data_IF_355506886219
#
_entry.id   IF_355506886219
#
_cell.length_a   1.000
_cell.length_b   1.000
_cell.length_c   1.000
_cell.angle_alpha   90.00
_cell.angle_beta   90.00
_cell.angle_gamma   90.00
#
_symmetry.space_group_name_H-M   'P 1'
#
loop_
_entity.id
_entity.type
_entity.pdbx_description
1 polymer ?
#
# COMPACT_ATOMS: atom_id res chain seq x y z
N UNK A 1 18.90 -61.43 -33.70
CA UNK A 1 18.12 -60.47 -33.03
C UNK A 1 19.02 -58.89 -32.21
N UNK A 2 19.65 -59.91 -31.07
CA UNK A 2 20.41 -58.75 -30.07
C UNK A 2 21.33 -57.99 -30.60
N UNK A 3 21.89 -58.13 -31.32
CA UNK A 3 22.88 -57.06 -31.89
C UNK A 3 22.60 -55.83 -32.66
N UNK A 4 21.57 -56.18 -33.15
CA UNK A 4 20.76 -54.86 -33.85
C UNK A 4 20.11 -53.80 -33.29
N UNK A 5 19.75 -54.41 -31.87
CA UNK A 5 18.90 -53.36 -30.90
C UNK A 5 19.85 -52.52 -30.34
N UNK A 6 21.31 -53.36 -29.62
CA UNK A 6 22.88 -52.45 -29.34
C UNK A 6 23.00 -51.38 -30.28
N UNK A 7 23.11 -51.31 -31.26
CA UNK A 7 23.39 -50.59 -32.36
C UNK A 7 22.69 -49.65 -32.38
N UNK A 8 21.42 -49.79 -32.15
CA UNK A 8 20.06 -48.57 -32.13
C UNK A 8 20.16 -47.63 -30.65
N UNK A 9 20.50 -48.18 -29.91
CA UNK A 9 20.60 -48.01 -28.50
C UNK A 9 21.55 -47.03 -28.16
N UNK A 10 22.97 -47.11 -29.20
CA UNK A 10 24.13 -46.60 -28.60
C UNK A 10 24.32 -45.27 -29.89
N UNK A 11 23.85 -45.58 -31.01
CA UNK A 11 23.81 -44.23 -31.75
C UNK A 11 22.44 -43.10 -31.05
N UNK A 12 21.28 -43.68 -30.68
CA UNK A 12 20.42 -42.35 -29.63
C UNK A 12 21.43 -42.10 -28.38
N UNK A 13 22.08 -42.88 -27.53
CA UNK A 13 22.87 -42.05 -26.89
C UNK A 13 24.50 -41.06 -27.20
N UNK A 14 24.93 -41.88 -28.50
CA UNK A 14 25.91 -40.60 -29.50
C UNK A 14 25.31 -39.72 -29.26
N UNK A 15 23.78 -39.24 -30.18
CA UNK A 15 22.48 -38.39 -30.35
C UNK A 15 22.45 -37.29 -29.20
N UNK A 16 22.51 -37.74 -27.79
CA UNK A 16 22.15 -37.22 -26.77
C UNK A 16 23.63 -36.63 -26.22
N UNK A 17 24.56 -37.19 -26.75
CA UNK A 17 26.14 -36.16 -25.87
C UNK A 17 26.36 -35.25 -27.00
N UNK A 18 25.90 -35.70 -28.78
CA UNK A 18 26.32 -34.50 -29.19
C UNK A 18 25.51 -33.36 -29.50
N UNK A 19 24.25 -33.59 -29.19
CA UNK A 19 22.73 -32.64 -28.75
C UNK A 19 23.30 -31.86 -28.22
N UNK A 20 24.45 -32.16 -26.97
CA UNK A 20 25.02 -31.08 -25.98
C UNK A 20 23.75 -30.85 -24.78
N UNK A 21 22.99 -31.67 -24.51
CA UNK A 21 21.82 -31.05 -23.28
C UNK A 21 22.25 -31.28 -22.00
N UNK A 22 23.56 -30.02 -22.04
CA UNK A 22 23.86 -30.04 -20.92
C UNK A 22 22.32 -29.45 -19.72
N UNK A 23 22.34 -30.20 -18.48
CA UNK A 23 20.84 -29.64 -17.72
C UNK A 23 21.51 -28.69 -16.94
N UNK A 24 20.91 -28.11 -16.07
CA UNK A 24 21.64 -27.10 -15.22
C UNK A 24 22.34 -27.74 -14.30
N UNK A 25 23.07 -27.20 -13.84
CA UNK A 25 23.92 -27.35 -12.75
C UNK A 25 23.33 -27.27 -11.28
N UNK A 26 23.58 -27.80 -10.30
CA UNK A 26 22.72 -27.76 -8.92
C UNK A 26 23.85 -26.60 -8.49
N UNK A 27 24.98 -26.29 -8.78
CA UNK A 27 25.86 -25.20 -8.51
C UNK A 27 25.59 -23.73 -8.93
N UNK A 28 24.99 -23.81 -10.15
CA UNK A 28 24.35 -22.90 -11.16
C UNK A 28 23.02 -22.27 -9.99
N UNK A 29 22.34 -23.27 -9.68
CA UNK A 29 20.92 -22.88 -8.86
C UNK A 29 21.56 -22.10 -7.48
N UNK A 30 22.02 -22.52 -7.22
CA UNK A 30 22.92 -22.54 -5.77
C UNK A 30 23.15 -20.71 -6.05
N UNK A 31 24.56 -20.60 -6.85
CA UNK A 31 24.43 -19.22 -6.59
C UNK A 31 23.41 -18.11 -7.19
N UNK A 32 22.26 -18.61 -7.68
CA UNK A 32 21.32 -17.32 -8.22
C UNK A 32 20.21 -17.40 -6.75
N UNK A 33 20.66 -18.72 -5.96
CA UNK A 33 19.86 -18.12 -5.19
C UNK A 33 20.50 -17.50 -3.72
N UNK A 34 21.59 -17.72 -3.35
CA UNK A 34 22.37 -16.88 -2.76
C UNK A 34 22.72 -15.12 -3.12
N UNK A 35 22.87 -15.16 -4.82
CA UNK A 35 22.45 -13.66 -4.60
C UNK A 35 21.26 -13.23 -4.79
N UNK A 36 19.96 -13.93 -4.67
CA UNK A 36 18.62 -13.21 -4.67
C UNK A 36 18.68 -13.38 -3.21
N UNK A 37 18.50 -13.74 -2.59
CA UNK A 37 18.75 -13.59 -0.98
C UNK A 37 19.37 -12.71 -0.43
N UNK A 38 21.14 -12.03 -1.31
CA UNK A 38 21.63 -10.86 -0.79
C UNK A 38 20.22 -9.72 -1.23
N UNK A 39 19.81 -9.76 -2.29
CA UNK A 39 19.15 -8.76 -3.17
C UNK A 39 17.74 -8.23 -1.93
N UNK A 40 17.49 -9.69 -1.86
CA UNK A 40 15.82 -9.65 -0.97
C UNK A 40 16.04 -9.12 0.58
N UNK A 41 17.24 -9.29 0.94
CA UNK A 41 17.89 -8.68 2.65
C UNK A 41 18.19 -7.15 2.39
N UNK A 42 18.27 -6.74 1.56
CA UNK A 42 17.75 -5.47 1.35
C UNK A 42 16.65 -4.81 0.87
N UNK A 43 16.15 -5.23 -0.07
CA UNK A 43 15.05 -4.99 -0.49
C UNK A 43 13.79 -5.02 -0.02
N UNK A 44 13.46 -5.71 0.73
CA UNK A 44 12.50 -6.13 1.61
C UNK A 44 12.44 -4.72 2.42
N UNK A 45 12.89 -4.11 3.53
CA UNK A 45 13.05 -3.15 4.31
C UNK A 45 12.72 -1.95 3.26
N UNK A 46 13.59 -1.90 2.62
CA UNK A 46 12.84 -0.35 1.86
C UNK A 46 11.70 -0.77 1.46
N UNK A 47 10.92 -1.55 0.82
CA UNK A 47 9.78 -2.07 -0.10
C UNK A 47 8.53 -1.47 1.10
N UNK A 48 8.46 -1.88 2.51
CA UNK A 48 8.03 -1.72 3.58
C UNK A 48 8.07 -0.11 3.96
N UNK A 49 9.14 -0.04 3.96
CA UNK A 49 9.49 1.50 4.11
C UNK A 49 8.12 2.31 3.25
N UNK A 50 8.62 2.02 2.14
CA UNK A 50 7.71 3.13 0.81
C UNK A 50 6.33 2.48 1.06
N UNK A 51 5.84 1.19 0.97
CA UNK A 51 4.43 1.01 1.20
C UNK A 51 3.83 1.54 2.39
N UNK A 52 4.65 2.20 3.49
CA UNK A 52 3.97 2.40 4.64
C UNK A 52 4.00 3.62 4.33
N UNK A 53 4.78 4.91 3.66
CA UNK A 53 4.91 5.97 3.10
C UNK A 53 3.32 5.99 2.01
N UNK A 54 3.54 5.11 1.19
CA UNK A 54 2.58 5.11 0.26
C UNK A 54 1.03 4.98 0.89
N UNK A 55 0.91 4.66 1.68
CA UNK A 55 -0.62 4.30 2.60
C UNK A 55 -0.67 6.01 3.46
N UNK A 56 0.53 6.18 4.17
CA UNK A 56 0.37 7.51 4.80
C UNK A 56 -0.27 8.70 4.03
N UNK A 57 0.43 9.07 2.78
CA UNK A 57 0.35 9.99 1.77
C UNK A 57 -1.27 9.36 1.25
N UNK A 58 -1.19 8.68 1.17
CA UNK A 58 -3.11 7.93 0.56
C UNK A 58 -4.16 8.61 1.77
N UNK A 59 -3.69 8.31 3.39
CA UNK A 59 -4.65 8.52 4.06
C UNK A 59 -5.14 10.22 4.28
N UNK A 60 -3.57 11.48 4.08
CA UNK A 60 -3.49 12.30 4.07
C UNK A 60 -4.35 13.45 2.60
N UNK A 61 -4.09 12.55 1.38
CA UNK A 61 -4.82 12.30 0.45
C UNK A 61 -6.45 12.94 0.72
N UNK A 62 -6.77 11.68 1.16
CA UNK A 62 -7.96 11.05 1.33
C UNK A 62 -8.98 12.29 2.22
N UNK A 63 -7.94 12.98 3.67
CA UNK A 63 -8.11 13.69 4.19
C UNK A 63 -8.35 14.83 3.90
N UNK A 64 -7.51 15.60 2.58
CA UNK A 64 -7.11 16.57 1.63
C UNK A 64 -8.91 16.81 0.85
N UNK A 65 -9.04 15.80 0.46
CA UNK A 65 -10.43 15.40 -0.98
C UNK A 65 -11.29 16.11 0.19
N UNK A 66 -11.84 15.24 1.89
CA UNK A 66 -12.65 15.39 2.49
C UNK A 66 -13.12 17.06 2.94
N UNK A 67 -12.07 17.18 3.62
CA UNK A 67 -11.86 18.92 3.63
C UNK A 67 -12.26 19.59 2.67
N UNK A 68 -11.96 19.36 1.21
CA UNK A 68 -12.24 20.53 -0.08
C UNK A 68 -13.57 20.34 -0.57
N UNK A 69 -14.34 18.61 0.05
CA UNK A 69 -15.50 18.47 -0.56
C UNK A 69 -16.35 19.16 0.89
N UNK A 70 -15.68 19.31 2.10
CA UNK A 70 -16.69 19.71 3.37
C UNK A 70 -16.56 21.45 3.04
N UNK A 71 -15.85 22.17 2.25
CA UNK A 71 -15.85 23.36 2.11
C UNK A 71 -16.59 23.73 0.94
N UNK A 72 -16.62 22.63 -0.20
CA UNK A 72 -17.23 22.86 -1.33
C UNK A 72 -18.81 23.27 -1.07
N UNK A 73 -18.97 22.34 0.01
CA UNK A 73 -20.53 22.26 0.64
C UNK A 73 -21.06 23.27 0.92
N UNK A 74 -20.04 24.21 1.96
CA UNK A 74 -20.09 24.76 2.77
C UNK A 74 -20.65 26.12 1.99
N UNK A 75 -19.42 26.49 1.10
CA UNK A 75 -20.06 27.22 0.04
C UNK A 75 -21.12 27.24 -0.96
N UNK A 76 -22.07 26.43 -0.88
CA UNK A 76 -22.89 26.25 -1.56
C UNK A 76 -24.40 26.43 -0.49
N UNK A 77 -24.09 25.99 0.49
CA UNK A 77 -25.01 26.39 1.72
C UNK A 77 -25.21 27.68 2.93
N UNK A 78 -24.81 28.78 2.20
CA UNK A 78 -24.47 29.62 3.59
C UNK A 78 -25.83 30.00 4.08
N UNK A 79 -25.97 29.81 5.54
CA UNK A 79 -26.67 30.48 6.67
C UNK A 79 -26.47 29.22 7.72
N UNK A 80 -25.68 29.74 9.59
CA UNK A 80 -26.27 29.50 10.43
C UNK A 80 -26.59 28.01 10.57
N UNK A 81 -26.75 26.77 9.89
CA UNK A 81 -26.55 25.50 10.17
C UNK A 81 -25.30 24.41 10.28
N UNK A 82 -25.36 24.06 10.65
CA UNK A 82 -23.99 22.70 11.09
C UNK A 82 -24.00 21.77 9.74
N UNK A 83 -22.93 22.21 8.57
CA UNK A 83 -23.32 21.21 7.88
C UNK A 83 -22.75 20.16 8.08
N UNK A 84 -23.81 19.20 7.77
CA UNK A 84 -23.75 18.02 7.17
C UNK A 84 -23.05 17.14 6.40
N UNK A 85 -21.81 17.22 6.13
CA UNK A 85 -20.55 16.61 4.92
C UNK A 85 -21.03 15.36 5.01
N UNK A 86 -21.35 15.07 3.69
CA UNK A 86 -21.43 13.39 3.28
C UNK A 86 -20.39 12.58 2.46
N UNK A 87 -19.68 12.09 3.58
CA UNK A 87 -18.05 11.34 2.61
C UNK A 87 -18.50 10.33 2.16
N UNK A 88 -19.54 9.38 1.73
CA UNK A 88 -19.77 8.63 1.60
C UNK A 88 -18.78 7.69 0.49
N UNK A 89 -18.92 8.86 -0.84
CA UNK A 89 -17.92 8.86 -1.87
C UNK A 89 -16.79 8.30 -1.76
N UNK A 90 -16.02 9.07 -0.43
CA UNK A 90 -14.33 8.92 -0.33
C UNK A 90 -13.91 7.45 0.62
N UNK A 91 -14.97 7.42 1.51
CA UNK A 91 -15.09 6.38 2.33
C UNK A 91 -15.03 4.61 1.51
N UNK A 92 -14.12 3.86 1.13
CA UNK A 92 -14.42 2.77 0.62
C UNK A 92 -14.79 1.53 1.79
N UNK A 93 -15.56 1.51 1.87
CA UNK A 93 -16.68 0.39 2.56
C UNK A 93 -15.90 -0.22 4.03
N UNK A 94 -15.38 0.66 4.32
CA UNK A 94 -14.68 0.39 5.99
C UNK A 94 -12.99 0.20 5.95
N UNK A 95 -12.63 0.74 4.42
CA UNK A 95 -11.10 0.69 4.84
C UNK A 95 -10.90 1.97 5.44
N UNK A 96 -11.91 3.18 4.87
CA UNK A 96 -11.52 4.80 5.48
C UNK A 96 -12.42 5.19 6.35
N UNK A 97 -12.27 5.80 7.77
CA UNK A 97 -12.93 6.23 8.39
C UNK A 97 -13.07 7.55 8.21
N UNK A 98 -13.93 8.86 7.78
CA UNK A 98 -13.66 9.64 7.70
C UNK A 98 -15.04 10.63 8.51
N UNK A 99 -14.17 11.77 8.91
CA UNK A 99 -15.12 12.35 10.32
C UNK A 99 -14.35 13.86 10.59
N UNK A 100 -15.52 14.41 10.59
CA UNK A 100 -15.24 16.20 10.94
C UNK A 100 -14.67 16.37 12.26
N UNK A 101 -13.96 17.46 12.98
CA UNK A 101 -13.50 17.26 14.00
C UNK A 101 -14.36 18.45 14.86
N UNK A 102 -14.99 18.38 15.61
CA UNK A 102 -16.34 19.68 16.17
C UNK A 102 -17.26 19.67 14.89
N UNK A 103 -17.79 20.87 15.36
CA UNK A 103 -19.12 21.21 14.18
C UNK A 103 -18.22 22.29 13.74
N UNK A 104 -18.87 22.22 11.91
CA UNK A 104 -18.41 23.23 11.17
C UNK A 104 -19.10 24.08 11.03
N UNK A 105 -19.17 25.02 11.20
CA UNK A 105 -20.02 26.45 11.14
C UNK A 105 -19.56 27.51 10.10
N UNK A 106 -17.63 27.80 10.06
CA UNK A 106 -17.36 28.07 8.98
C UNK A 106 -16.35 27.67 8.20
N UNK A 107 -15.95 28.29 7.15
CA UNK A 107 -14.36 27.92 6.75
C UNK A 107 -13.45 27.50 7.35
N UNK A 108 -13.26 28.34 8.30
CA UNK A 108 -11.88 28.28 9.26
C UNK A 108 -12.31 27.04 10.45
N UNK A 109 -13.29 26.76 10.24
CA UNK A 109 -13.69 25.20 11.18
C UNK A 109 -13.41 24.05 10.31
N UNK A 110 -13.20 23.92 9.50
CA UNK A 110 -13.04 22.61 8.29
C UNK A 110 -11.64 22.35 9.20
N UNK A 111 -12.33 21.04 9.90
CA UNK A 111 -10.81 19.92 9.90
C UNK A 111 -11.29 18.96 9.64
N UNK A 112 -11.21 17.36 8.73
CA UNK A 112 -11.59 16.42 8.84
C UNK A 112 -10.45 15.38 8.92
N UNK A 113 -10.44 14.30 9.70
CA UNK A 113 -9.91 13.67 9.54
C UNK A 113 -10.19 12.42 9.17
N UNK A 114 -9.24 11.76 8.29
CA UNK A 114 -9.16 10.24 7.78
C UNK A 114 -8.36 9.45 9.05
N UNK A 115 -9.07 7.97 8.75
CA UNK A 115 -8.50 6.76 9.76
C UNK A 115 -8.38 5.74 8.54
N UNK A 116 -7.41 4.94 8.86
CA UNK A 116 -7.29 3.27 8.20
C UNK A 116 -5.86 2.60 9.38
N UNK A 117 -6.97 2.10 9.70
CA UNK A 117 -6.06 0.73 10.34
C UNK A 117 -4.98 1.62 11.35
N UNK A 118 -6.11 2.29 11.90
CA UNK A 118 -5.55 3.08 13.25
C UNK A 118 -4.26 4.21 13.20
N UNK A 119 -4.08 4.09 11.75
CA UNK A 119 -2.69 5.34 11.28
C UNK A 119 -4.53 6.55 11.13
N UNK A 120 -4.20 7.49 10.90
CA UNK A 120 -4.60 8.72 10.77
C UNK A 120 -4.09 9.93 10.33
N UNK A 121 -4.53 10.66 9.27
CA UNK A 121 -4.58 12.02 9.00
C UNK A 121 -5.55 13.35 9.14
N UNK A 122 -5.28 14.17 9.46
CA UNK A 122 -5.94 15.49 9.01
C UNK A 122 -5.40 16.27 8.20
N UNK A 123 -6.99 17.27 7.75
CA UNK A 123 -7.01 18.42 6.47
C UNK A 123 -7.81 19.46 7.00
N UNK A 124 -7.18 20.36 6.87
CA UNK A 124 -8.39 22.06 6.33
C UNK A 124 -7.62 22.87 7.74
N UNK A 125 -8.27 24.33 7.05
CA UNK A 125 -7.89 25.52 7.92
C UNK A 125 -7.75 25.32 9.33
N UNK A 126 -8.99 24.92 9.79
CA UNK A 126 -9.25 24.41 11.59
C UNK A 126 -8.29 23.53 12.68
N UNK A 127 -7.94 22.90 11.85
CA UNK A 127 -6.55 21.60 12.18
C UNK A 127 -5.38 22.56 13.17
N UNK A 128 -5.75 22.71 14.29
CA UNK A 128 -4.43 22.88 14.95
C UNK A 128 -3.66 21.89 15.77
N UNK A 129 -3.76 20.93 15.13
CA UNK A 129 -2.78 19.96 15.18
C UNK A 129 -1.63 19.71 13.75
N UNK A 130 -0.64 19.71 13.94
CA UNK A 130 0.36 20.01 12.52
C UNK A 130 -0.18 18.92 11.78
N UNK A 131 -0.32 18.84 10.61
CA UNK A 131 -0.75 17.56 9.14
C UNK A 131 -0.32 16.15 8.97
N UNK A 132 0.98 15.93 10.26
CA UNK A 132 1.88 14.85 10.30
C UNK A 132 2.53 14.33 11.27
N UNK A 133 1.53 14.20 12.29
CA UNK A 133 2.35 13.07 13.06
C UNK A 133 1.15 11.80 12.89
N UNK A 134 1.68 11.30 12.75
CA UNK A 134 1.52 9.80 11.91
C UNK A 134 1.63 8.81 13.43
N UNK A 135 0.50 9.78 14.39
CA UNK A 135 0.44 9.21 15.64
C UNK A 135 -0.72 8.02 15.43
N UNK A 136 -0.32 7.02 16.00
CA UNK A 136 -1.01 5.49 16.27
C UNK A 136 -1.83 6.15 17.33
N UNK A 137 -3.53 5.83 16.86
CA UNK A 137 -4.32 5.87 17.93
C UNK A 137 -4.14 4.64 19.11
N UNK A 138 -2.98 4.82 20.19
CA UNK A 138 -3.42 4.80 21.47
C UNK A 138 -5.05 5.55 22.28
N UNK A 139 -5.89 4.92 21.54
CA UNK A 139 -7.17 5.43 22.49
C UNK A 139 -6.67 5.94 23.89
N UNK A 140 -6.79 6.81 24.37
CA UNK A 140 -6.83 7.51 25.92
C UNK A 140 -7.86 6.19 26.10
N UNK A 141 -7.50 5.33 26.81
CA UNK A 141 -8.22 4.39 27.95
C UNK A 141 -8.73 5.54 29.21
N UNK A 142 -9.86 5.73 29.31
CA UNK A 142 -10.09 6.58 30.30
C UNK A 142 -10.16 6.05 31.66
N UNK A 143 -9.67 6.50 32.88
CA UNK A 143 -9.92 5.86 33.97
C UNK A 143 -11.26 5.28 34.24
#
# INVERSE_FOLDING_TARGET
>A
MRSFVRTYIQAERKRREESGEKGFSLIELIVVVVILGVLAAVAIPVFLNIQQEAERNAISSVAANAASQASATLAQDSTDVPVAADFANLSDAGTYTIEPQGTIVDLDDICIRATKDGQWAQSGPGCTAPLTSWATTTTPTTP
#
